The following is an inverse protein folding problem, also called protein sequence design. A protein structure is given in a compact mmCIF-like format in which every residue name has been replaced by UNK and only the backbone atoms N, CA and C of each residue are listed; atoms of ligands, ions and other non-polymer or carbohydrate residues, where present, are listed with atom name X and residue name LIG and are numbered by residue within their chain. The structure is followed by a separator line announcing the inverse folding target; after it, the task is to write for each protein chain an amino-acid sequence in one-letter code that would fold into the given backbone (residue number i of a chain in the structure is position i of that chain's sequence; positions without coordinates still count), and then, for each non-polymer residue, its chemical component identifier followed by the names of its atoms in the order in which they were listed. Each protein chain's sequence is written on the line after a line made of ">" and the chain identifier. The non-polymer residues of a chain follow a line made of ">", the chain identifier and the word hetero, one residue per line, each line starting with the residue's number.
data_IF_930976187515
#
_entry.id   IF_930976187515
#
_cell.length_a   1.000
_cell.length_b   1.000
_cell.length_c   1.000
_cell.angle_alpha   90.00
_cell.angle_beta   90.00
_cell.angle_gamma   90.00
#
_symmetry.space_group_name_H-M   'P 1'
#
loop_
_entity.id
_entity.type
_entity.pdbx_description
1 polymer ?
#
# COMPACT_ATOMS: atom_id res chain seq x y z
N UNK A 1 -22.63 13.16 47.94
CA UNK A 1 -23.04 13.04 46.66
C UNK A 1 -21.83 13.67 46.46
N UNK A 2 -21.72 12.68 44.78
CA UNK A 2 -20.06 12.75 44.51
C UNK A 2 -20.65 13.23 43.25
N UNK A 3 -20.12 14.64 42.44
CA UNK A 3 -19.98 15.54 41.22
C UNK A 3 -18.74 14.23 40.98
N UNK A 4 -19.30 13.49 39.79
CA UNK A 4 -17.96 12.98 38.94
C UNK A 4 -17.68 14.30 37.68
N UNK A 5 -16.74 15.20 38.17
CA UNK A 5 -16.26 15.91 36.52
C UNK A 5 -16.24 15.28 35.77
N UNK A 6 -16.59 15.22 34.55
CA UNK A 6 -16.47 14.77 33.36
C UNK A 6 -15.15 15.35 32.67
N UNK A 7 -13.65 14.85 32.69
CA UNK A 7 -12.94 15.84 31.84
C UNK A 7 -13.08 15.94 30.69
N UNK A 8 -13.60 16.97 29.90
CA UNK A 8 -13.64 16.97 28.55
C UNK A 8 -12.10 17.53 28.30
N UNK A 9 -11.32 16.48 27.73
CA UNK A 9 -10.07 16.69 27.09
C UNK A 9 -10.20 17.88 25.80
N UNK A 10 -9.98 18.99 25.84
CA UNK A 10 -9.84 19.74 24.94
C UNK A 10 -8.53 18.76 23.85
N UNK A 11 -9.25 18.78 22.10
CA UNK A 11 -8.73 18.04 21.48
C UNK A 11 -7.01 18.97 20.82
N UNK A 12 -6.59 20.03 21.42
CA UNK A 12 -5.60 20.93 21.63
C UNK A 12 -4.58 19.93 23.18
N UNK A 13 -5.19 19.19 24.00
CA UNK A 13 -4.31 18.68 24.93
C UNK A 13 -3.90 17.27 24.23
N UNK A 14 -5.39 17.03 23.28
CA UNK A 14 -4.92 15.14 23.18
C UNK A 14 -3.65 15.65 22.28
N UNK A 15 -3.78 16.19 20.86
CA UNK A 15 -2.76 16.59 20.23
C UNK A 15 -1.37 16.84 20.44
N UNK A 16 -0.93 17.95 22.25
CA UNK A 16 0.07 17.89 22.83
C UNK A 16 0.52 16.34 23.14
N UNK A 17 -0.23 15.41 24.15
CA UNK A 17 -0.08 14.21 24.73
C UNK A 17 0.69 13.41 23.87
N UNK A 18 -0.14 13.42 21.97
CA UNK A 18 0.56 12.61 20.91
C UNK A 18 1.68 13.13 20.92
N UNK A 19 2.25 14.06 20.43
CA UNK A 19 3.91 14.67 20.57
C UNK A 19 4.91 14.38 21.22
N UNK A 20 4.42 13.84 22.71
CA UNK A 20 5.49 13.15 23.69
C UNK A 20 5.37 11.71 23.74
N UNK A 21 5.11 11.23 22.76
CA UNK A 21 4.34 9.28 23.18
C UNK A 21 6.18 8.82 22.09
N UNK A 22 6.94 8.39 22.16
CA UNK A 22 7.91 7.47 21.39
C UNK A 22 7.30 6.53 20.38
N UNK A 23 7.02 6.70 19.18
CA UNK A 23 6.47 5.91 18.73
C UNK A 23 7.01 4.51 18.52
N UNK A 24 8.34 4.28 18.58
CA UNK A 24 9.24 2.66 18.84
C UNK A 24 8.59 2.07 19.81
N UNK A 25 7.54 2.70 21.16
CA UNK A 25 7.15 1.91 21.92
C UNK A 25 5.91 1.01 21.52
N UNK A 26 5.38 1.51 20.28
CA UNK A 26 4.01 0.83 19.91
C UNK A 26 4.56 0.27 18.71
N UNK A 27 5.41 -0.04 18.55
CA UNK A 27 5.64 -1.09 17.02
C UNK A 27 5.16 -2.11 17.28
N UNK A 28 4.60 -3.15 16.11
CA UNK A 28 4.12 -4.34 16.23
C UNK A 28 5.56 -5.49 16.55
N UNK A 29 4.96 -5.91 17.97
CA UNK A 29 5.58 -7.13 18.14
C UNK A 29 5.45 -8.35 17.12
N UNK A 30 4.56 -8.27 16.72
CA UNK A 30 4.34 -9.76 15.72
C UNK A 30 2.85 -9.23 14.90
N UNK A 31 2.91 -10.13 13.58
CA UNK A 31 1.94 -9.97 12.50
C UNK A 31 0.37 -10.44 13.42
N UNK A 32 0.20 -10.39 14.81
CA UNK A 32 -1.49 -10.48 15.30
C UNK A 32 -0.81 -9.37 16.49
N UNK A 33 -0.03 -8.28 16.44
CA UNK A 33 -0.13 -7.20 17.88
C UNK A 33 -1.14 -5.96 16.97
N UNK A 34 -2.40 -6.37 16.85
CA UNK A 34 -3.32 -5.19 16.60
C UNK A 34 -3.62 -3.81 17.59
N UNK A 35 -3.52 -4.77 19.18
CA UNK A 35 -3.78 -3.15 19.90
C UNK A 35 -2.22 -2.49 19.92
N UNK A 36 -0.90 -2.86 19.45
CA UNK A 36 0.21 -1.83 19.23
C UNK A 36 0.12 -0.84 18.35
N UNK A 37 -0.25 -1.95 17.13
CA UNK A 37 -0.70 -1.53 15.75
C UNK A 37 -1.63 -0.09 15.72
N UNK A 38 -2.86 -0.64 16.54
CA UNK A 38 -3.66 0.93 16.88
C UNK A 38 -3.41 1.48 17.25
N UNK A 39 -2.75 1.72 18.65
CA UNK A 39 -1.90 2.70 19.14
C UNK A 39 -0.86 2.98 18.51
N UNK A 40 0.66 2.94 17.33
CA UNK A 40 0.42 3.36 16.78
C UNK A 40 -0.13 4.32 15.94
N UNK A 41 -0.78 3.24 14.99
CA UNK A 41 -1.60 4.12 13.85
C UNK A 41 -1.83 5.81 14.28
N UNK A 42 -2.84 5.95 15.51
CA UNK A 42 -3.30 6.79 16.04
C UNK A 42 -2.16 8.12 16.45
N UNK A 43 -0.80 8.00 16.38
CA UNK A 43 -0.06 8.93 16.52
C UNK A 43 0.05 9.55 15.10
N UNK A 44 -0.13 8.76 14.29
CA UNK A 44 -0.53 9.78 12.64
C UNK A 44 0.98 10.32 12.50
N UNK A 45 0.43 11.32 11.43
CA UNK A 45 1.54 12.41 10.97
C UNK A 45 1.36 13.36 11.38
N UNK A 46 2.54 14.15 11.85
CA UNK A 46 3.92 13.52 10.86
C UNK A 46 5.15 12.67 11.94
N UNK A 47 4.25 12.44 13.06
CA UNK A 47 5.34 11.04 14.35
C UNK A 47 5.71 9.98 13.61
N UNK A 48 4.96 9.59 12.38
CA UNK A 48 5.32 8.03 11.48
C UNK A 48 6.06 8.24 10.58
N UNK A 49 6.46 9.09 10.31
CA UNK A 49 7.43 9.47 9.03
C UNK A 49 9.18 8.82 8.91
N UNK A 50 9.45 8.70 10.19
CA UNK A 50 10.64 8.54 10.42
C UNK A 50 10.42 6.85 10.30
N UNK A 51 9.42 6.47 10.43
CA UNK A 51 8.93 4.76 10.42
C UNK A 51 8.33 3.93 8.99
N UNK A 52 7.90 4.73 8.13
CA UNK A 52 7.10 4.35 7.36
C UNK A 52 7.86 3.32 6.27
N UNK A 53 9.49 3.08 6.49
CA UNK A 53 10.19 1.94 5.33
C UNK A 53 9.47 0.30 6.37
N UNK A 54 9.70 0.58 7.79
CA UNK A 54 9.27 -0.64 8.76
C UNK A 54 7.75 -0.84 8.63
N UNK A 55 7.27 0.30 8.73
CA UNK A 55 5.51 0.13 8.50
C UNK A 55 5.32 -0.52 7.31
N UNK A 56 6.38 -0.37 6.12
CA UNK A 56 6.07 -1.29 4.80
C UNK A 56 6.09 -2.56 4.77
N UNK A 57 7.07 -2.96 5.96
CA UNK A 57 7.31 -4.34 6.16
C UNK A 57 6.35 -5.37 6.47
N UNK A 58 5.15 -4.79 7.67
CA UNK A 58 3.77 -5.25 7.92
C UNK A 58 2.76 -5.68 6.47
N UNK A 59 3.23 -5.20 5.37
CA UNK A 59 2.79 -5.32 3.78
C UNK A 59 3.80 -6.78 3.54
N UNK A 60 4.78 -7.47 3.98
CA UNK A 60 5.15 -8.50 2.79
C UNK A 60 3.96 -9.60 3.08
N UNK A 61 3.11 -9.58 3.55
CA UNK A 61 1.86 -10.60 3.92
C UNK A 61 0.80 -10.36 3.98
N UNK A 62 0.10 -9.49 3.41
CA UNK A 62 -1.65 -9.15 3.43
C UNK A 62 -2.67 -9.91 3.88
N UNK A 63 -2.49 -11.13 4.59
CA UNK A 63 -3.01 -11.59 5.46
C UNK A 63 -3.28 -11.66 7.05
N UNK A 64 -2.02 -10.53 7.12
CA UNK A 64 -1.36 -10.23 8.38
C UNK A 64 -2.35 -9.67 8.44
N UNK A 65 -3.46 -10.02 10.29
CA UNK A 65 -3.96 -9.22 10.88
C UNK A 65 -3.92 -7.66 10.76
N UNK A 66 -2.61 -7.31 11.15
CA UNK A 66 -1.74 -5.79 10.78
C UNK A 66 -1.75 -5.32 9.57
N UNK A 67 -2.09 -6.18 8.48
CA UNK A 67 -1.54 -5.30 7.33
C UNK A 67 -2.45 -4.32 6.77
N UNK A 68 -3.88 -4.63 6.92
CA UNK A 68 -4.44 -3.82 6.15
C UNK A 68 -4.91 -2.62 7.16
N UNK A 69 -5.06 -2.40 8.52
CA UNK A 69 -4.68 -1.18 9.19
C UNK A 69 -3.24 -0.46 8.80
N UNK A 70 -2.22 -1.02 8.66
CA UNK A 70 -0.70 -0.23 8.34
C UNK A 70 -0.95 0.49 7.01
N UNK A 71 -1.36 -0.60 5.51
CA UNK A 71 -1.80 0.03 4.39
C UNK A 71 -2.85 1.47 4.42
N UNK A 72 -4.15 0.97 5.31
CA UNK A 72 -4.88 2.27 5.10
C UNK A 72 -4.05 3.34 5.43
N UNK A 73 -3.23 3.60 6.68
CA UNK A 73 -2.22 4.84 7.01
C UNK A 73 -1.80 5.02 5.85
N UNK A 74 -1.08 3.95 5.03
CA UNK A 74 0.14 4.40 4.59
C UNK A 74 -0.62 5.06 3.15
N UNK A 75 -1.75 4.81 3.00
CA UNK A 75 -2.74 5.79 1.84
C UNK A 75 -3.25 7.23 2.13
N UNK A 76 -3.07 7.66 3.08
CA UNK A 76 -2.82 8.77 3.48
C UNK A 76 -1.99 9.52 3.59
N UNK A 77 -0.37 9.01 2.85
CA UNK A 77 0.44 10.18 2.78
C UNK A 77 1.30 9.11 1.97
N UNK A 78 0.48 9.06 0.80
CA UNK A 78 1.05 8.20 -0.48
C UNK A 78 2.68 8.57 -0.79
N UNK A 79 2.98 10.22 -0.54
CA UNK A 79 4.05 11.18 -1.41
C UNK A 79 5.27 10.80 -0.76
N UNK A 80 5.13 10.28 0.88
CA UNK A 80 6.03 10.22 2.01
C UNK A 80 6.35 8.95 1.46
N UNK A 81 5.58 8.00 1.46
CA UNK A 81 5.62 6.13 1.14
C UNK A 81 6.13 5.67 0.21
N UNK A 82 6.26 7.00 -1.09
CA UNK A 82 6.57 6.75 -2.35
C UNK A 82 7.63 5.90 -2.77
N UNK A 83 8.97 6.26 -2.02
CA UNK A 83 10.20 6.30 -1.94
C UNK A 83 10.80 4.59 -1.75
N UNK A 84 10.02 4.00 -0.97
CA UNK A 84 10.06 2.95 0.38
C UNK A 84 8.96 1.79 -1.02
N UNK A 85 8.28 2.58 -1.47
CA UNK A 85 7.46 1.50 -2.42
C UNK A 85 7.88 1.28 -3.95
N UNK A 86 9.05 2.24 -4.04
CA UNK A 86 10.06 1.71 -5.57
C UNK A 86 10.80 1.15 -5.06
N UNK A 87 11.84 1.29 -3.99
CA UNK A 87 12.48 0.27 -3.31
C UNK A 87 11.93 -1.50 -3.14
N UNK A 88 10.19 -1.80 -2.71
CA UNK A 88 10.45 -2.69 -2.51
C UNK A 88 9.92 -3.29 -4.31
N UNK A 89 9.87 -2.28 -5.00
CA UNK A 89 9.56 -2.77 -6.47
C UNK A 89 10.53 -3.46 -7.16
N UNK A 90 11.76 -2.47 -7.18
CA UNK A 90 13.20 -2.90 -7.17
C UNK A 90 13.55 -4.04 -6.65
N UNK A 91 13.00 -4.58 -5.33
CA UNK A 91 13.44 -5.44 -4.64
C UNK A 91 13.29 -7.01 -5.31
N UNK A 92 13.38 -8.15 -4.47
CA UNK A 92 13.41 -9.72 -4.95
C UNK A 92 11.98 -10.29 -3.85
N UNK A 93 11.39 -9.88 -3.45
CA UNK A 93 10.75 -10.13 -2.51
C UNK A 93 9.46 -10.32 -3.44
N UNK A 94 8.81 -11.05 -3.66
CA UNK A 94 7.60 -11.07 -4.59
C UNK A 94 6.64 -11.13 -4.18
N UNK A 95 5.80 -11.49 -2.71
CA UNK A 95 4.89 -11.79 -2.26
C UNK A 95 5.05 -10.53 -1.68
N UNK A 96 6.16 -9.39 -1.39
CA UNK A 96 6.02 -8.09 -0.79
C UNK A 96 5.67 -7.23 -1.96
N UNK A 97 5.69 -7.57 -3.01
CA UNK A 97 5.29 -7.00 -4.48
C UNK A 97 3.87 -6.90 -4.50
N UNK A 98 3.73 -8.20 -4.12
CA UNK A 98 1.89 -8.20 -4.59
C UNK A 98 1.17 -7.39 -3.78
N UNK A 99 1.54 -7.87 -2.80
CA UNK A 99 0.63 -6.82 -1.55
C UNK A 99 1.09 -5.51 -1.50
N UNK A 100 2.26 -4.97 -2.24
CA UNK A 100 2.32 -3.48 -2.43
C UNK A 100 1.27 -3.05 -3.39
N UNK A 101 1.05 -3.69 -4.27
CA UNK A 101 0.52 -3.41 -5.75
C UNK A 101 -1.19 -3.93 -5.21
N UNK A 102 -1.19 -4.50 -4.53
CA UNK A 102 -3.19 -4.88 -3.81
C UNK A 102 -3.40 -3.63 -3.30
N UNK A 103 -2.56 -3.58 -1.54
CA UNK A 103 -2.88 -2.77 -0.57
C UNK A 103 -3.03 -1.28 -0.55
N UNK A 104 -1.71 -0.88 -2.17
CA UNK A 104 -1.31 0.21 -2.05
C UNK A 104 -1.68 0.88 -3.57
N UNK A 105 -0.60 0.38 -4.18
CA UNK A 105 -0.61 0.97 -5.68
C UNK A 105 -1.81 1.23 -5.86
N UNK A 106 -3.05 -0.06 -6.64
CA UNK A 106 -3.75 -0.70 -7.02
C UNK A 106 -5.07 0.56 -6.43
N UNK A 107 -5.02 1.04 -5.00
CA UNK A 107 -5.69 1.60 -3.78
C UNK A 107 -5.57 3.23 -4.01
N UNK A 108 -4.17 3.74 -5.07
CA UNK A 108 -4.47 5.09 -4.84
C UNK A 108 -5.34 5.88 -5.93
N UNK A 109 -5.28 7.60 -5.55
CA UNK A 109 -5.66 7.35 -7.36
C UNK A 109 -4.72 7.59 -8.10
N UNK A 110 -5.51 7.44 -10.02
CA UNK A 110 -4.60 8.02 -10.83
C UNK A 110 -3.36 8.63 -10.51
N UNK A 111 -3.42 9.53 -10.34
CA UNK A 111 -2.51 11.15 -10.58
C UNK A 111 -1.55 10.93 -9.63
N UNK A 112 -1.54 9.84 -8.28
CA UNK A 112 -0.87 9.80 -6.99
C UNK A 112 -0.01 7.89 -8.00
N UNK A 113 -0.73 7.33 -8.74
CA UNK A 113 -0.06 6.28 -9.32
C UNK A 113 0.89 6.15 -10.18
N UNK A 114 0.21 7.30 -10.89
CA UNK A 114 1.33 7.70 -12.55
C UNK A 114 2.79 7.03 -12.07
N UNK A 115 3.42 7.13 -11.27
CA UNK A 115 5.21 7.03 -10.61
C UNK A 115 4.81 5.84 -11.06
N UNK A 116 4.18 4.94 -10.54
CA UNK A 116 4.29 3.30 -10.83
C UNK A 116 3.56 2.51 -12.06
N UNK A 117 3.07 3.61 -13.46
CA UNK A 117 2.59 3.02 -14.61
C UNK A 117 3.18 2.11 -15.49
N UNK A 118 4.54 2.64 -15.51
CA UNK A 118 5.43 1.92 -16.48
C UNK A 118 6.08 0.61 -15.79
N UNK A 119 6.36 0.28 -14.26
CA UNK A 119 6.37 -0.83 -14.11
C UNK A 119 5.52 -2.02 -13.82
N UNK A 120 4.23 -1.19 -13.80
CA UNK A 120 3.17 -2.20 -13.52
C UNK A 120 2.34 -2.97 -14.82
N UNK A 121 2.64 -1.84 -15.85
CA UNK A 121 2.54 -1.92 -17.42
C UNK A 121 3.43 -3.34 -17.45
N UNK A 122 4.79 -3.04 -17.08
CA UNK A 122 5.73 -4.17 -17.80
C UNK A 122 5.53 -5.33 -16.80
N UNK A 123 5.06 -5.41 -15.51
CA UNK A 123 5.03 -6.73 -14.65
C UNK A 123 3.49 -7.39 -14.98
N UNK A 124 2.82 -6.44 -16.15
CA UNK A 124 1.80 -7.05 -16.68
C UNK A 124 1.69 -7.63 -18.17
N UNK A 125 2.78 -7.60 -19.21
CA UNK A 125 3.36 -7.66 -20.31
C UNK A 125 4.08 -8.63 -20.59
N UNK A 126 5.46 -8.14 -19.82
CA UNK A 126 6.35 -9.11 -19.70
C UNK A 126 7.20 -9.38 -18.36
N UNK A 127 6.32 -10.04 -17.36
CA UNK A 127 7.12 -10.81 -15.97
C UNK A 127 8.20 -11.90 -16.39
N UNK A 128 9.05 -11.85 -15.51
CA UNK A 128 9.55 -13.00 -15.76
C UNK A 128 9.33 -14.23 -15.25
N UNK A 129 9.80 -15.19 -15.18
CA UNK A 129 9.00 -16.63 -14.45
C UNK A 129 8.71 -16.40 -13.13
N UNK A 130 9.89 -15.69 -12.32
CA UNK A 130 9.71 -15.87 -11.11
C UNK A 130 8.56 -14.73 -10.32
N UNK A 131 8.02 -13.70 -11.22
CA UNK A 131 7.34 -12.71 -11.04
C UNK A 131 5.79 -13.26 -11.57
N UNK A 132 5.73 -13.97 -12.75
CA UNK A 132 4.82 -14.15 -13.10
C UNK A 132 4.51 -15.78 -12.25
N UNK A 133 4.97 -16.63 -11.54
CA UNK A 133 5.01 -17.89 -10.74
C UNK A 133 4.25 -16.71 -9.10
N UNK A 134 4.53 -16.01 -8.92
CA UNK A 134 4.00 -15.14 -7.75
C UNK A 134 2.58 -14.20 -8.18
N UNK A 135 2.31 -14.33 -9.48
CA UNK A 135 0.95 -14.02 -9.63
C UNK A 135 1.25 -11.88 -10.46
N UNK A 136 2.38 -11.77 -10.65
CA UNK A 136 2.58 -10.10 -10.12
C UNK A 136 2.16 -9.51 -11.26
N UNK A 137 2.33 -10.41 -12.91
CA UNK A 137 1.29 -10.03 -13.88
C UNK A 137 0.13 -9.58 -13.49
N UNK A 138 -0.56 -10.98 -12.67
CA UNK A 138 -2.57 -10.17 -12.96
C UNK A 138 -2.76 -9.23 -11.93
N UNK A 139 -1.84 -9.21 -11.01
CA UNK A 139 -2.61 -7.93 -9.98
C UNK A 139 -2.31 -6.87 -10.46
N UNK A 140 -0.97 -6.70 -11.81
CA UNK A 140 -0.53 -5.37 -12.08
C UNK A 140 -1.72 -5.10 -13.44
N UNK A 141 -1.96 -5.77 -13.79
CA UNK A 141 -3.61 -6.13 -14.78
C UNK A 141 -4.95 -5.37 -14.31
N UNK A 142 -4.85 -5.73 -12.61
CA UNK A 142 -6.48 -5.90 -12.00
C UNK A 142 -5.88 -4.11 -11.49
N UNK A 143 -4.92 -3.91 -11.29
CA UNK A 143 -4.39 -2.46 -11.09
C UNK A 143 -4.15 -1.52 -12.17
N UNK A 144 -4.12 -1.77 -13.15
CA UNK A 144 -4.07 -0.91 -14.30
C UNK A 144 -5.37 -0.96 -15.28
N UNK A 145 -6.52 -1.73 -14.72
CA UNK A 145 -7.74 -1.86 -15.44
C UNK A 145 -8.48 -0.88 -14.04
N UNK A 146 -8.14 -1.14 -12.84
CA UNK A 146 -8.89 -0.12 -11.97
C UNK A 146 -8.78 1.13 -12.14
N UNK A 147 -7.49 1.65 -12.19
CA UNK A 147 -6.21 3.36 -12.39
C UNK A 147 -6.65 4.01 -13.64
N UNK A 148 -6.87 2.69 -14.38
CA UNK A 148 -6.80 3.39 -15.67
C UNK A 148 -7.36 2.48 -17.19
N UNK A 149 -8.86 2.37 -16.68
CA UNK A 149 -10.26 1.61 -17.44
C UNK A 149 -10.17 1.72 -18.78
N UNK A 150 -10.08 2.89 -19.40
CA UNK A 150 -10.15 3.25 -20.69
C UNK A 150 -9.16 2.83 -21.77
N UNK A 151 -7.97 2.94 -20.96
CA UNK A 151 -6.44 3.06 -21.83
C UNK A 151 -5.63 1.67 -21.59
N UNK A 152 -6.18 1.47 -20.71
CA UNK A 152 -5.82 -0.75 -20.98
C UNK A 152 -6.59 -1.21 -21.51
N UNK A 153 -7.89 -1.37 -22.07
CA UNK A 153 -8.71 -1.78 -22.94
C UNK A 153 -8.76 -1.35 -24.43
N UNK A 154 -7.69 -0.42 -24.68
CA UNK A 154 -7.87 -0.27 -26.28
C UNK A 154 -6.36 -0.90 -26.58
N UNK A 155 -5.02 -0.92 -25.39
CA UNK A 155 -3.99 -1.62 -25.37
C UNK A 155 -3.83 -3.01 -25.32
N UNK A 156 -5.02 -3.86 -24.58
CA UNK A 156 -5.00 -5.08 -24.11
C UNK A 156 -5.59 -6.02 -25.24
N UNK A 157 -6.61 -5.20 -26.86
CA UNK A 157 -6.95 -5.71 -27.60
C UNK A 157 -6.07 -6.81 -28.11
N UNK A 158 -5.72 -8.29 -28.30
CA UNK A 158 -5.05 -8.60 -29.56
C UNK A 158 -5.48 -8.62 -30.56
N UNK A 159 -4.57 -8.18 -31.34
CA UNK A 159 -4.40 -8.43 -33.18
C UNK A 159 -5.10 -9.36 -33.53
N UNK A 160 -6.14 -10.26 -33.76
CA UNK A 160 -7.02 -10.75 -33.74
C UNK A 160 -7.43 -10.75 -35.40
N UNK A 161 -7.14 -11.18 -36.20
CA UNK A 161 -7.22 -11.58 -37.60
C UNK A 161 -7.07 -10.50 -38.71
N UNK A 162 -5.73 -10.73 -39.15
CA UNK A 162 -5.35 -10.72 -40.57
C UNK A 162 -4.59 -11.62 -41.41
N UNK A 163 -5.69 -12.89 -41.75
CA UNK A 163 -4.98 -14.26 -42.30
C UNK A 163 -6.22 -14.99 -42.64
N UNK A 164 -7.27 -14.06 -43.01
CA UNK A 164 -7.94 -14.59 -44.52
C UNK A 164 -7.40 -15.04 -45.62
N UNK A 165 -6.44 -16.30 -45.66
CA UNK A 165 -6.13 -16.91 -46.65
C UNK A 165 -7.50 -16.78 -47.57
N UNK A 166 -6.93 -16.22 -48.57
CA UNK A 166 -7.61 -16.50 -50.45
C UNK A 166 -6.87 -17.23 -51.04
N UNK A 167 -7.72 -18.02 -51.43
CA UNK A 167 -7.94 -18.72 -52.65
C UNK A 167 -8.04 -20.95 -51.91
#
# INVERSE_FOLDING_TARGET
>A
MTQRKALTFSVSMIRLAVMVADPRKYLPLDKSDVINTRALLALGYPALVPYLRELLEWLQDGNWPISRPIGKFLLTIPQEVAPFIQEVLEGDDHQWKYWCIVRLIGEMTPAVAEQYRIELFRLAVCPTLAEAQNELNEVAKDALQKLWPCEYQSRSMPLLNNYEEKE
#
